data_IF_225226033491
#
_entry.id   IF_225226033491
#
_cell.length_a   1.000
_cell.length_b   1.000
_cell.length_c   1.000
_cell.angle_alpha   90.00
_cell.angle_beta   90.00
_cell.angle_gamma   90.00
#
_symmetry.space_group_name_H-M   'P 1'
#
loop_
_entity.id
_entity.type
_entity.pdbx_description
1 polymer ?
#
# COMPACT_ATOMS: atom_id res chain seq x y z
N UNK A 1 6.02 42.72 -6.54
CA UNK A 1 5.73 41.67 -6.92
C UNK A 1 6.14 40.30 -5.97
N UNK A 2 7.42 40.04 -5.62
CA UNK A 2 8.10 39.19 -4.97
C UNK A 2 7.86 39.16 -3.64
N UNK A 3 7.62 39.97 -2.34
CA UNK A 3 7.06 39.83 -1.48
C UNK A 3 5.52 39.70 -1.25
N UNK A 4 4.44 40.15 -2.30
CA UNK A 4 3.43 39.47 -2.15
C UNK A 4 3.20 37.95 -2.72
N UNK A 5 3.80 37.17 -3.19
CA UNK A 5 4.40 35.91 -3.83
C UNK A 5 4.84 35.52 -2.62
N UNK A 6 5.69 36.03 -1.92
CA UNK A 6 6.36 34.97 -0.71
C UNK A 6 5.36 35.00 0.53
N UNK A 7 4.41 35.79 0.96
CA UNK A 7 3.17 35.43 1.45
C UNK A 7 2.16 35.13 1.30
N UNK A 8 1.90 34.62 -0.20
CA UNK A 8 0.88 33.85 -0.70
C UNK A 8 1.71 32.31 -0.72
N UNK A 9 2.89 32.26 -0.62
CA UNK A 9 3.77 30.12 -0.07
C UNK A 9 3.71 30.42 1.14
N UNK A 10 3.83 31.19 2.29
CA UNK A 10 4.26 31.29 3.55
C UNK A 10 2.44 30.97 3.75
N UNK A 11 1.62 31.47 3.68
CA UNK A 11 0.79 31.10 3.69
C UNK A 11 -0.19 29.81 3.33
N UNK A 12 0.26 29.12 2.39
CA UNK A 12 0.25 28.24 1.77
C UNK A 12 0.81 27.21 2.74
N UNK A 13 1.90 27.52 2.78
CA UNK A 13 2.75 26.36 3.76
C UNK A 13 2.09 26.53 4.88
N UNK A 14 1.77 27.19 5.53
CA UNK A 14 0.50 27.06 7.40
C UNK A 14 -0.21 26.37 7.18
N UNK A 15 -1.66 25.90 6.14
CA UNK A 15 -2.29 25.41 5.34
C UNK A 15 -1.61 23.82 5.45
N UNK A 16 -0.31 23.41 6.01
CA UNK A 16 0.08 22.02 5.51
C UNK A 16 -0.28 21.12 7.04
N UNK A 17 -1.22 20.43 6.63
CA UNK A 17 -2.13 19.66 7.65
C UNK A 17 -0.22 17.81 7.76
N UNK A 18 -1.23 17.39 9.02
CA UNK A 18 -0.31 16.27 9.13
C UNK A 18 -1.58 15.05 8.72
N UNK A 19 -1.58 13.94 8.10
CA UNK A 19 -2.47 13.27 7.90
C UNK A 19 -2.04 11.72 8.28
N UNK A 20 -2.20 11.30 8.83
CA UNK A 20 -1.74 9.94 9.93
C UNK A 20 -3.34 8.84 9.19
N UNK A 21 -2.88 7.92 8.61
CA UNK A 21 -3.32 6.90 8.20
C UNK A 21 -2.52 5.37 8.79
N UNK A 22 -3.49 4.51 8.85
CA UNK A 22 -2.83 2.75 9.36
C UNK A 22 -2.22 2.33 7.97
N UNK A 23 -1.02 2.82 7.53
CA UNK A 23 -0.27 2.02 6.65
C UNK A 23 1.20 2.40 7.07
N UNK A 24 2.09 1.18 6.74
CA UNK A 24 4.09 1.26 7.13
C UNK A 24 4.45 1.34 5.73
N UNK A 25 5.71 1.26 5.52
CA UNK A 25 6.12 1.15 4.51
C UNK A 25 7.56 1.17 4.33
N UNK A 26 8.45 0.43 3.32
CA UNK A 26 9.72 0.61 3.65
C UNK A 26 10.17 1.01 1.79
N UNK A 27 11.16 1.05 1.57
CA UNK A 27 11.90 1.36 0.14
C UNK A 27 13.35 1.44 0.19
N UNK A 28 13.12 0.42 -0.94
CA UNK A 28 14.53 0.12 -1.88
C UNK A 28 14.65 0.18 -3.18
N UNK A 29 16.24 0.08 -3.40
CA UNK A 29 16.52 0.05 -4.90
C UNK A 29 16.52 -1.39 -5.48
N UNK A 30 15.41 -2.12 -6.23
CA UNK A 30 15.89 -3.67 -6.66
C UNK A 30 17.40 -3.79 -7.58
N UNK A 31 17.69 -5.09 -6.88
CA UNK A 31 19.19 -5.40 -7.11
C UNK A 31 19.39 -5.77 -8.63
N UNK A 32 21.11 -5.20 -9.14
CA UNK A 32 21.47 -6.10 -10.26
C UNK A 32 20.75 -7.60 -10.20
N UNK A 33 20.39 -8.13 -11.39
CA UNK A 33 19.93 -10.01 -11.48
C UNK A 33 21.25 -10.07 -11.22
N UNK A 34 21.15 -11.70 -10.31
CA UNK A 34 22.42 -12.64 -10.34
C UNK A 34 21.93 -13.33 -11.21
N UNK A 35 23.14 -13.80 -11.54
CA UNK A 35 23.66 -15.00 -13.24
C UNK A 35 23.10 -15.93 -12.72
N UNK A 36 21.91 -16.42 -11.66
CA UNK A 36 22.09 -17.55 -11.06
C UNK A 36 21.70 -18.62 -12.21
N UNK A 37 21.09 -20.21 -12.38
CA UNK A 37 21.51 -21.21 -13.46
C UNK A 37 19.95 -21.54 -13.42
N UNK A 38 18.90 -20.85 -13.86
CA UNK A 38 17.50 -21.06 -13.37
C UNK A 38 16.85 -22.30 -12.53
N UNK A 39 17.20 -21.84 -10.84
CA UNK A 39 17.37 -21.90 -10.15
C UNK A 39 15.72 -21.79 -9.23
N UNK A 40 15.02 -20.77 -10.35
CA UNK A 40 13.19 -20.74 -9.94
C UNK A 40 13.14 -21.50 -9.47
N UNK A 41 12.97 -23.13 -9.48
CA UNK A 41 11.96 -23.96 -9.65
C UNK A 41 12.35 -24.21 -7.76
N UNK A 42 13.63 -24.22 -7.27
CA UNK A 42 13.88 -24.58 -5.77
C UNK A 42 13.13 -23.38 -5.08
N UNK A 43 12.77 -21.84 -6.14
CA UNK A 43 12.00 -20.84 -5.16
C UNK A 43 10.26 -20.55 -5.33
N UNK A 44 10.31 -21.24 -6.48
CA UNK A 44 8.74 -21.73 -6.74
C UNK A 44 7.86 -23.05 -5.60
N UNK A 45 9.03 -23.91 -5.30
CA UNK A 45 8.84 -24.90 -4.17
C UNK A 45 7.82 -24.55 -2.66
N UNK A 46 8.90 -23.20 -2.32
CA UNK A 46 8.56 -22.32 -1.47
C UNK A 46 7.48 -21.83 -0.77
N UNK A 47 6.59 -22.02 -1.63
CA UNK A 47 4.92 -21.49 -2.00
C UNK A 47 4.37 -19.76 -1.33
N UNK A 48 5.67 -19.07 -1.47
CA UNK A 48 5.40 -17.67 -1.26
C UNK A 48 4.14 -17.11 -1.72
N UNK A 49 3.38 -16.22 -1.20
CA UNK A 49 2.61 -15.59 -2.23
C UNK A 49 3.46 -14.38 -2.49
N UNK A 50 2.97 -13.59 -3.75
CA UNK A 50 4.72 -13.01 -4.92
C UNK A 50 3.49 -11.16 -4.86
N UNK A 51 4.47 -10.78 -5.64
CA UNK A 51 4.02 -9.38 -6.03
C UNK A 51 5.08 -8.98 -7.15
N UNK A 52 4.67 -8.38 -7.93
CA UNK A 52 5.28 -7.75 -9.14
C UNK A 52 4.97 -6.25 -9.68
N UNK A 53 5.56 -5.78 -10.10
CA UNK A 53 4.89 -4.27 -11.04
C UNK A 53 3.94 -4.65 -11.86
N UNK A 54 3.73 -5.79 -12.13
CA UNK A 54 2.40 -5.68 -13.05
C UNK A 54 1.33 -6.69 -12.05
N UNK A 55 1.59 -7.28 -11.15
CA UNK A 55 0.53 -7.94 -10.14
C UNK A 55 0.79 -7.33 -8.98
N UNK A 56 1.01 -5.70 -8.82
CA UNK A 56 1.13 -5.08 -7.64
C UNK A 56 1.04 -4.85 -6.32
N UNK A 57 -0.53 -5.57 -6.54
CA UNK A 57 -1.19 -5.11 -4.70
C UNK A 57 -1.57 -6.47 -4.44
N UNK A 58 -1.58 -7.24 -3.67
CA UNK A 58 -1.52 -8.55 -2.76
C UNK A 58 -2.81 -7.95 -1.43
N UNK A 59 -4.16 -8.91 -1.67
CA UNK A 59 -4.76 -8.66 -0.38
C UNK A 59 -4.92 -9.84 0.27
N UNK A 60 -4.45 -10.01 1.39
CA UNK A 60 -3.85 -11.10 2.93
C UNK A 60 -4.35 -10.79 3.89
N UNK A 61 -4.42 -11.85 4.56
CA UNK A 61 -4.64 -12.04 6.26
C UNK A 61 -2.93 -12.38 6.66
N UNK A 62 -2.95 -11.38 7.58
CA UNK A 62 -1.33 -11.46 8.17
C UNK A 62 -1.95 -12.26 9.19
N UNK A 63 -1.11 -13.32 9.93
CA UNK A 63 -1.22 -13.63 11.49
C UNK A 63 -0.13 -12.17 12.23
N UNK A 64 -0.90 -12.41 13.53
CA UNK A 64 -0.35 -11.48 14.56
C UNK A 64 -0.26 -11.58 15.64
N UNK A 65 0.95 -11.38 16.46
CA UNK A 65 0.78 -11.82 17.85
C UNK A 65 0.97 -10.78 18.83
N UNK A 66 1.11 -10.69 20.10
CA UNK A 66 1.40 -9.67 21.23
C UNK A 66 2.94 -9.96 21.34
N UNK A 67 3.72 -8.86 21.29
CA UNK A 67 5.08 -8.82 21.87
C UNK A 67 5.30 -9.43 22.59
N UNK A 68 6.42 -10.13 22.73
CA UNK A 68 7.60 -11.00 23.82
C UNK A 68 8.67 -10.56 23.68
N UNK A 69 9.59 -11.06 24.91
CA UNK A 69 10.75 -11.00 25.35
C UNK A 69 11.71 -11.71 24.28
N UNK A 70 10.99 -12.64 23.30
CA UNK A 70 11.42 -13.61 22.46
C UNK A 70 11.23 -12.79 20.77
N UNK A 71 9.99 -12.59 20.71
CA UNK A 71 9.02 -11.80 19.66
C UNK A 71 8.98 -10.50 20.02
N UNK A 72 9.97 -9.50 19.84
CA UNK A 72 9.57 -8.45 20.51
C UNK A 72 8.55 -7.38 19.24
N UNK A 73 8.32 -7.89 17.78
CA UNK A 73 7.80 -7.50 16.60
C UNK A 73 6.64 -8.13 16.34
N UNK A 74 6.35 -9.12 17.17
CA UNK A 74 5.31 -10.17 16.43
C UNK A 74 5.74 -11.18 15.86
N UNK A 75 4.42 -11.60 15.20
CA UNK A 75 4.06 -13.04 14.12
C UNK A 75 5.34 -12.32 12.87
N UNK A 76 5.88 -13.12 12.17
CA UNK A 76 6.22 -12.99 11.04
C UNK A 76 5.78 -13.66 9.76
N UNK A 77 5.83 -13.08 8.80
CA UNK A 77 5.58 -12.90 7.18
C UNK A 77 6.70 -13.15 6.18
N UNK A 78 6.82 -13.74 5.12
CA UNK A 78 7.16 -13.66 4.36
C UNK A 78 6.53 -13.38 2.53
N UNK A 79 6.92 -12.83 1.93
CA UNK A 79 6.55 -12.77 0.42
C UNK A 79 7.95 -12.51 -0.52
N UNK A 80 7.41 -12.89 -2.20
CA UNK A 80 8.56 -13.01 -2.97
C UNK A 80 7.97 -11.69 -3.39
N UNK A 81 9.33 -10.75 -3.92
CA UNK A 81 9.23 -9.65 -4.78
C UNK A 81 10.02 -10.03 -6.29
N UNK A 82 8.31 -10.31 -7.40
CA UNK A 82 8.96 -10.93 -8.44
C UNK A 82 9.14 -10.02 -9.88
N UNK A 83 10.01 -9.51 -10.78
CA UNK A 83 9.76 -9.07 -12.51
C UNK A 83 10.01 -7.71 -12.01
N UNK A 84 11.25 -7.00 -11.22
CA UNK A 84 11.71 -5.75 -10.81
C UNK A 84 12.53 -5.27 -11.78
N UNK A 85 12.52 -4.43 -12.07
CA UNK A 85 13.53 -3.54 -13.02
C UNK A 85 14.69 -3.34 -11.83
N UNK A 86 15.74 -3.82 -12.60
CA UNK A 86 17.19 -3.55 -12.08
C UNK A 86 17.79 -1.99 -12.04
N UNK A 87 18.29 -1.57 -10.55
CA UNK A 87 18.59 -0.29 -10.32
C UNK A 87 17.01 0.91 -10.19
N UNK A 88 15.96 0.14 -10.93
CA UNK A 88 14.51 1.18 -10.57
C UNK A 88 14.35 0.78 -8.68
N UNK A 89 13.55 1.99 -8.42
CA UNK A 89 13.67 2.01 -6.55
C UNK A 89 11.99 1.75 -6.59
N UNK A 90 11.58 1.03 -5.67
CA UNK A 90 10.24 1.16 -5.20
C UNK A 90 9.84 1.35 -3.80
N UNK A 91 8.73 1.49 -3.85
CA UNK A 91 8.13 1.63 -2.47
C UNK A 91 7.09 0.36 -2.64
N UNK A 92 7.39 -0.44 -1.07
CA UNK A 92 6.63 -1.62 -0.32
C UNK A 92 5.99 -0.82 0.64
N UNK A 93 4.55 -0.76 0.80
CA UNK A 93 4.05 -0.20 1.91
C UNK A 93 2.28 -1.62 2.08
N UNK A 94 2.35 -1.69 3.42
CA UNK A 94 1.10 -2.16 3.90
C UNK A 94 0.50 -1.25 4.56
N UNK A 95 -1.51 -1.73 4.04
CA UNK A 95 -1.80 -0.71 4.63
C UNK A 95 -3.45 -1.80 5.10
N UNK A 96 -3.77 -1.31 6.09
CA UNK A 96 -5.13 -2.05 6.93
C UNK A 96 -5.97 -0.95 7.63
N UNK A 97 -6.98 -2.45 7.96
CA UNK A 97 -8.02 -1.84 9.20
C UNK A 97 -7.86 -0.98 10.04
N UNK A 98 -8.37 0.43 10.36
CA UNK A 98 -8.25 0.88 11.35
C UNK A 98 -8.79 0.06 12.74
N UNK A 99 -9.76 -0.48 12.29
CA UNK A 99 -10.30 -1.45 13.34
C UNK A 99 -9.59 -2.28 13.91
N UNK A 100 -8.44 -2.72 13.76
CA UNK A 100 -7.28 -4.30 13.80
C UNK A 100 -5.95 -2.86 14.33
N UNK A 101 -5.95 -2.93 15.45
CA UNK A 101 -4.60 -2.08 15.65
C UNK A 101 -3.41 -2.93 15.95
N UNK A 102 -2.49 -3.00 15.05
CA UNK A 102 -1.64 -3.43 14.28
C UNK A 102 -0.47 -2.67 14.33
N UNK A 103 0.80 -2.75 14.63
CA UNK A 103 2.19 -2.21 14.33
C UNK A 103 2.80 -3.20 13.66
N UNK A 104 3.52 -2.44 12.19
CA UNK A 104 4.08 -3.47 11.37
C UNK A 104 5.31 -2.77 11.14
N UNK A 105 6.12 -3.91 10.92
CA UNK A 105 8.12 -3.63 10.61
C UNK A 105 8.29 -4.29 9.09
N UNK A 106 9.06 -3.71 8.23
CA UNK A 106 9.01 -4.25 6.89
C UNK A 106 10.61 -4.12 6.23
N UNK A 107 11.07 -4.73 6.10
CA UNK A 107 12.59 -5.80 5.82
C UNK A 107 12.26 -5.84 4.33
N UNK A 108 13.23 -5.46 3.76
CA UNK A 108 13.36 -6.95 2.13
C UNK A 108 14.67 -7.45 2.15
N UNK A 109 15.45 -8.03 1.66
CA UNK A 109 16.45 -9.16 1.37
C UNK A 109 16.80 -9.45 -0.09
N UNK A 110 17.87 -9.54 -0.13
CA UNK A 110 18.51 -10.14 -1.15
C UNK A 110 18.59 -11.77 -1.27
N UNK A 111 18.53 -12.46 -2.15
CA UNK A 111 18.45 -14.07 -1.89
C UNK A 111 19.82 -14.03 -1.17
N UNK A 112 21.16 -13.39 -1.56
CA UNK A 112 22.35 -14.09 -1.15
C UNK A 112 22.57 -13.48 0.33
N UNK A 113 21.54 -12.05 0.76
CA UNK A 113 21.63 -12.13 2.67
C UNK A 113 20.89 -13.29 3.25
N UNK A 114 19.88 -13.70 2.57
CA UNK A 114 18.61 -14.60 3.00
C UNK A 114 19.94 -15.96 3.36
N UNK A 115 20.29 -16.32 2.20
CA UNK A 115 21.13 -17.80 1.88
C UNK A 115 22.48 -17.77 3.05
N UNK A 116 22.82 -16.37 2.86
CA UNK A 116 24.55 -16.31 3.91
C UNK A 116 24.14 -15.90 5.38
N UNK A 117 23.00 -15.82 5.85
CA UNK A 117 22.49 -15.68 7.01
C UNK A 117 21.18 -16.32 7.26
N UNK A 118 21.92 -17.57 8.36
CA UNK A 118 21.61 -19.05 9.03
C UNK A 118 20.06 -18.48 9.72
N UNK A 119 19.70 -17.53 10.11
CA UNK A 119 18.26 -16.80 11.24
C UNK A 119 17.43 -16.58 10.04
N UNK A 120 18.06 -15.64 9.10
CA UNK A 120 16.80 -15.37 8.09
C UNK A 120 16.55 -16.56 7.19
N UNK A 121 17.68 -17.58 6.71
CA UNK A 121 17.27 -18.68 5.96
C UNK A 121 16.19 -19.87 6.80
N UNK A 122 16.53 -19.93 8.05
CA UNK A 122 15.99 -20.69 9.08
C UNK A 122 14.29 -19.86 8.95
N UNK A 123 14.09 -18.26 9.36
CA UNK A 123 12.97 -18.02 9.65
C UNK A 123 12.14 -18.18 8.47
N UNK A 124 12.70 -17.96 6.53
CA UNK A 124 11.97 -18.27 5.45
C UNK A 124 11.68 -19.55 5.47
N UNK A 125 12.51 -20.90 5.94
CA UNK A 125 11.63 -22.33 5.79
C UNK A 125 10.88 -22.33 6.71
N UNK A 126 11.10 -21.96 8.05
CA UNK A 126 9.76 -22.34 9.08
C UNK A 126 8.55 -21.75 8.46
N UNK A 127 8.76 -20.82 7.65
CA UNK A 127 7.31 -19.87 7.50
C UNK A 127 6.96 -20.78 6.22
N UNK A 128 7.19 -21.15 4.84
CA UNK A 128 7.07 -21.77 4.03
C UNK A 128 6.66 -23.16 4.66
N UNK A 129 7.19 -24.13 5.28
CA UNK A 129 6.98 -25.26 5.93
C UNK A 129 5.44 -24.89 6.69
N UNK A 130 5.23 -24.07 7.45
CA UNK A 130 4.08 -23.87 7.64
C UNK A 130 2.73 -23.67 6.83
N UNK A 131 3.02 -22.87 5.97
CA UNK A 131 2.57 -22.54 5.04
C UNK A 131 2.22 -23.68 3.59
N UNK A 132 3.06 -24.71 3.67
CA UNK A 132 3.11 -25.68 2.97
C UNK A 132 2.15 -26.76 4.12
N UNK A 133 2.17 -26.96 4.89
CA UNK A 133 1.55 -27.63 5.87
C UNK A 133 -0.08 -27.45 6.04
N UNK A 134 -0.31 -25.63 6.61
CA UNK A 134 -1.73 -25.61 6.01
C UNK A 134 -2.68 -26.09 4.93
N UNK A 135 -1.61 -25.85 3.34
CA UNK A 135 -2.61 -25.83 2.39
C UNK A 135 -2.65 -26.96 2.23
N UNK A 136 -1.97 -28.07 3.14
CA UNK A 136 -1.99 -29.51 2.99
C UNK A 136 -2.83 -30.47 3.50
N UNK A 137 -3.85 -29.83 4.63
CA UNK A 137 -4.51 -30.26 5.42
C UNK A 137 -6.19 -30.33 4.55
N UNK A 138 -6.89 -31.85 4.50
CA UNK A 138 -7.80 -31.85 3.77
C UNK A 138 -8.95 -31.35 4.13
N UNK A 139 -10.15 -30.88 3.58
CA UNK A 139 -11.27 -29.86 3.69
C UNK A 139 -11.55 -31.09 5.05
N UNK A 140 -11.58 -30.93 6.23
CA UNK A 140 -12.49 -31.98 7.43
C UNK A 140 -14.04 -32.13 7.11
N UNK A 141 -14.00 -33.21 6.86
CA UNK A 141 -15.54 -33.48 6.91
C UNK A 141 -16.63 -32.89 7.71
N UNK A 142 -17.39 -31.94 7.19
CA UNK A 142 -19.05 -31.26 8.33
C UNK A 142 -19.48 -32.26 8.42
N UNK A 143 -19.14 -32.68 9.88
CA UNK A 143 -19.91 -33.33 10.15
C UNK A 143 -21.47 -33.31 10.67
N UNK A 144 -22.36 -34.23 10.45
CA UNK A 144 -23.72 -34.15 9.85
C UNK A 144 -24.67 -34.53 11.05
N UNK A 145 -24.65 -33.98 11.59
CA UNK A 145 -26.32 -33.30 12.64
C UNK A 145 -27.39 -32.82 12.03
N UNK A 146 -28.31 -33.39 12.96
CA UNK A 146 -29.69 -32.85 11.84
C UNK A 146 -30.42 -32.08 12.20
N UNK A 147 -31.28 -31.76 11.24
CA UNK A 147 -32.40 -30.43 11.05
C UNK A 147 -33.14 -30.26 12.20
N UNK A 148 -33.42 -29.35 11.83
CA UNK A 148 -34.88 -28.26 12.69
C UNK A 148 -34.51 -27.06 11.75
N UNK A 149 -36.47 -26.38 11.75
CA UNK A 149 -36.57 -25.96 10.32
C UNK A 149 -36.78 -24.15 10.76
N UNK A 150 -36.81 -23.43 9.83
CA UNK A 150 -37.23 -21.68 10.13
C UNK A 150 -35.81 -20.81 10.39
N UNK A 151 -36.23 -20.08 9.47
CA UNK A 151 -34.56 -18.87 9.69
C UNK A 151 -34.49 -18.53 8.44
N UNK A 152 -35.20 -17.99 6.85
CA UNK A 152 -35.01 -17.57 5.96
C UNK A 152 -34.50 -16.03 6.10
N UNK A 153 -33.23 -15.74 5.93
CA UNK A 153 -32.86 -15.06 5.70
C UNK A 153 -30.89 -14.98 5.11
N UNK A 154 -31.09 -14.07 3.74
CA UNK A 154 -29.86 -14.20 2.94
C UNK A 154 -28.66 -13.45 3.45
N UNK A 155 -27.43 -14.06 4.22
CA UNK A 155 -26.62 -13.19 3.98
C UNK A 155 -25.72 -13.57 2.61
N UNK A 156 -25.42 -12.21 1.89
CA UNK A 156 -24.85 -12.19 0.72
C UNK A 156 -23.33 -13.47 0.28
N UNK A 157 -23.38 -14.32 -0.10
CA UNK A 157 -22.25 -15.01 0.19
C UNK A 157 -20.80 -14.10 -0.55
N UNK A 158 -20.32 -13.40 0.35
CA UNK A 158 -18.84 -13.02 0.01
C UNK A 158 -17.72 -14.11 0.32
N UNK A 159 -17.94 -15.04 -0.85
CA UNK A 159 -17.46 -16.09 -1.48
C UNK A 159 -15.78 -15.74 -1.10
N UNK A 160 -14.82 -15.16 -0.59
CA UNK A 160 -13.63 -15.30 -0.99
C UNK A 160 -12.78 -16.07 -1.31
N UNK A 161 -12.72 -16.39 -2.70
CA UNK A 161 -11.96 -17.33 -3.49
C UNK A 161 -10.72 -16.66 -3.81
N UNK A 162 -9.74 -17.43 -3.56
CA UNK A 162 -7.75 -17.27 -3.45
C UNK A 162 -8.17 -17.47 -4.83
N UNK A 163 -7.92 -16.78 -5.79
CA UNK A 163 -7.59 -16.44 -7.16
C UNK A 163 -6.05 -16.24 -7.66
N UNK A 164 -5.25 -15.82 -6.68
CA UNK A 164 -3.91 -15.68 -6.98
C UNK A 164 -2.98 -16.82 -7.75
N UNK A 165 -3.46 -17.50 -7.45
CA UNK A 165 -3.19 -19.32 -7.28
C UNK A 165 -3.24 -20.08 -9.31
N UNK A 166 -3.64 -19.04 -9.98
CA UNK A 166 -3.73 -19.32 -11.20
C UNK A 166 -3.37 -18.48 -12.75
N UNK A 167 -2.45 -17.94 -12.63
CA UNK A 167 -1.25 -17.46 -13.64
C UNK A 167 -1.03 -18.60 -14.66
N UNK A 168 -1.53 -18.61 -15.70
CA UNK A 168 -1.31 -19.22 -17.04
C UNK A 168 0.21 -20.39 -16.84
N UNK A 169 -0.62 -21.49 -16.90
CA UNK A 169 0.99 -22.55 -16.94
C UNK A 169 1.13 -22.33 -18.59
N UNK A 170 2.54 -21.43 -18.78
CA UNK A 170 2.88 -21.35 -20.04
C UNK A 170 3.75 -22.89 -20.29
N UNK A 171 2.86 -23.56 -21.97
CA UNK A 171 3.49 -24.70 -22.17
C UNK A 171 5.10 -24.69 -22.40
N UNK A 172 5.88 -25.64 -22.26
CA UNK A 172 7.42 -25.33 -22.12
C UNK A 172 7.50 -25.43 -24.08
N UNK A 173 6.83 -25.96 -25.36
CA UNK A 173 6.95 -25.73 -26.34
C UNK A 173 7.50 -24.14 -26.60
N UNK A 174 6.60 -23.03 -25.76
CA UNK A 174 6.65 -21.32 -26.36
C UNK A 174 8.60 -21.18 -25.96
N UNK A 175 9.82 -21.94 -25.30
CA UNK A 175 10.71 -21.22 -24.86
C UNK A 175 11.89 -21.31 -26.61
N UNK A 176 11.47 -22.19 -26.79
CA UNK A 176 12.82 -23.10 -27.94
C UNK A 176 13.32 -22.14 -29.01
N UNK A 177 12.19 -21.20 -29.65
CA UNK A 177 13.03 -20.47 -30.81
C UNK A 177 13.74 -19.67 -30.90
N UNK A 178 13.72 -18.70 -29.90
CA UNK A 178 14.54 -17.68 -30.06
C UNK A 178 15.83 -17.37 -29.17
N UNK A 179 17.10 -17.54 -30.33
CA UNK A 179 18.47 -17.36 -29.43
C UNK A 179 18.74 -16.29 -29.56
N UNK A 180 18.42 -15.17 -29.50
CA UNK A 180 18.73 -14.07 -29.06
C UNK A 180 18.14 -13.40 -27.52
N UNK A 181 16.74 -14.45 -27.16
CA UNK A 181 16.36 -14.75 -26.05
C UNK A 181 17.35 -14.42 -24.66
N UNK A 182 18.65 -14.95 -25.00
CA UNK A 182 19.81 -15.45 -24.07
C UNK A 182 19.96 -13.82 -22.69
N UNK A 183 19.99 -13.01 -23.59
CA UNK A 183 19.90 -11.86 -22.93
C UNK A 183 19.02 -11.09 -22.29
N UNK A 184 18.10 -11.31 -22.33
CA UNK A 184 16.23 -11.12 -22.03
C UNK A 184 15.40 -10.75 -20.92
N UNK A 185 15.83 -11.51 -20.00
CA UNK A 185 15.07 -11.57 -18.54
C UNK A 185 15.86 -12.53 -17.24
N UNK A 186 17.20 -11.64 -17.25
CA UNK A 186 17.64 -11.11 -16.09
C UNK A 186 17.11 -10.80 -14.72
N UNK A 187 16.31 -11.77 -14.35
CA UNK A 187 15.21 -10.94 -13.29
C UNK A 187 15.51 -10.71 -12.08
N UNK A 188 15.43 -9.33 -11.67
CA UNK A 188 15.35 -8.21 -10.02
C UNK A 188 14.42 -8.86 -8.80
N UNK A 189 15.09 -10.00 -7.93
CA UNK A 189 14.29 -10.71 -7.36
C UNK A 189 14.86 -10.29 -5.70
N UNK A 190 13.82 -10.16 -4.88
CA UNK A 190 13.97 -9.55 -3.58
C UNK A 190 12.90 -10.57 -2.24
N UNK A 191 13.50 -10.57 -1.39
CA UNK A 191 12.33 -11.36 -0.46
C UNK A 191 12.03 -10.36 0.23
N UNK A 192 10.54 -9.83 0.72
CA UNK A 192 10.01 -9.24 1.32
C UNK A 192 9.61 -9.69 3.08
N UNK A 193 10.15 -9.73 4.26
CA UNK A 193 9.27 -9.75 5.10
C UNK A 193 8.64 -8.97 5.92
N UNK A 194 7.77 -9.11 6.83
CA UNK A 194 6.94 -8.48 7.22
C UNK A 194 6.92 -8.73 8.70
N UNK A 195 6.59 -7.77 10.01
CA UNK A 195 6.06 -8.40 10.70
C UNK A 195 5.01 -7.93 11.55
N UNK A 196 4.45 -8.37 12.66
CA UNK A 196 2.76 -8.11 12.95
C UNK A 196 2.91 -7.83 14.61
N UNK A 197 2.60 -7.22 14.74
CA UNK A 197 2.44 -6.92 16.59
C UNK A 197 1.55 -6.21 16.87
N UNK A 198 0.61 -7.25 17.50
CA UNK A 198 -1.05 -6.61 18.09
C UNK A 198 -0.37 -5.38 19.04
N UNK A 199 -1.45 -3.96 18.88
CA UNK A 199 -1.31 -3.09 19.63
C UNK A 199 -2.38 -2.95 19.98
N UNK A 200 -3.12 -3.77 21.01
CA UNK A 200 -4.17 -3.02 21.61
C UNK A 200 -4.31 -3.83 22.89
N UNK A 201 -5.10 -3.36 23.80
CA UNK A 201 -5.43 -3.82 25.42
C UNK A 201 -7.00 -4.34 25.27
N UNK A 202 -7.56 -5.21 25.59
CA UNK A 202 -8.73 -5.50 25.95
C UNK A 202 -8.87 -6.37 27.43
N UNK A 203 -10.12 -6.15 27.64
CA UNK A 203 -10.93 -7.29 28.58
C UNK A 203 -11.05 -8.73 28.53
N UNK A 204 -11.31 -8.58 27.16
CA UNK A 204 -11.53 -10.18 26.60
C UNK A 204 -10.16 -10.66 26.41
N UNK A 205 -10.08 -11.83 27.74
CA UNK A 205 -9.04 -12.55 27.73
C UNK A 205 -9.30 -13.94 26.24
N UNK A 206 -10.02 -14.12 25.59
CA UNK A 206 -10.00 -14.87 24.18
C UNK A 206 -9.13 -14.28 23.35
N UNK A 207 -9.66 -12.96 22.70
CA UNK A 207 -8.77 -11.53 22.04
C UNK A 207 -7.59 -11.34 22.31
N UNK A 208 -7.13 -11.25 23.89
CA UNK A 208 -5.82 -11.56 24.58
C UNK A 208 -5.06 -12.09 24.57
N UNK A 209 -5.20 -14.19 24.39
CA UNK A 209 -4.71 -14.80 24.14
C UNK A 209 -4.47 -15.53 22.87
N UNK A 210 -5.47 -15.43 21.99
CA UNK A 210 -5.69 -15.54 20.12
C UNK A 210 -5.67 -14.27 19.92
N UNK A 211 -5.06 -13.38 18.81
CA UNK A 211 -4.83 -12.34 17.95
C UNK A 211 -5.56 -13.01 16.63
N UNK A 212 -6.57 -12.15 16.37
CA UNK A 212 -7.44 -12.79 14.87
C UNK A 212 -6.16 -12.08 13.57
N UNK A 213 -6.27 -12.75 12.40
CA UNK A 213 -5.34 -12.45 11.29
C UNK A 213 -5.74 -10.93 11.49
N UNK A 214 -4.97 -10.30 10.65
CA UNK A 214 -5.11 -8.81 10.35
C UNK A 214 -5.43 -9.09 8.88
N UNK A 215 -6.33 -8.37 7.97
CA UNK A 215 -6.85 -7.87 6.58
C UNK A 215 -5.73 -6.92 6.58
N UNK A 216 -4.81 -7.19 5.50
CA UNK A 216 -4.51 -5.78 5.00
C UNK A 216 -3.87 -6.00 3.47
N UNK A 217 -3.52 -4.76 3.22
CA UNK A 217 -3.64 -4.85 1.47
C UNK A 217 -1.95 -4.53 1.77
N UNK A 218 -1.10 -5.27 0.92
CA UNK A 218 0.23 -5.48 0.26
C UNK A 218 0.52 -4.69 -1.03
N UNK A 219 1.02 -3.81 -1.07
CA UNK A 219 1.32 -2.70 -2.55
C UNK A 219 2.87 -2.42 -2.86
N UNK A 220 3.35 -3.24 -3.84
CA UNK A 220 4.50 -2.81 -4.49
C UNK A 220 4.45 -1.51 -5.47
N UNK A 221 5.05 -0.18 -5.15
CA UNK A 221 4.98 0.82 -6.26
C UNK A 221 6.35 1.42 -6.55
N UNK A 222 6.68 1.37 -8.04
CA UNK A 222 7.87 1.62 -8.62
C UNK A 222 7.72 3.46 -8.43
N UNK A 223 9.25 4.05 -8.42
CA UNK A 223 8.74 5.37 -7.99
C UNK A 223 9.12 5.86 -9.03
N UNK A 224 8.63 7.12 -9.73
CA UNK A 224 9.05 7.93 -11.05
C UNK A 224 10.33 8.91 -10.80
N UNK A 225 10.61 9.11 -11.91
CA UNK A 225 12.29 10.35 -11.34
C UNK A 225 13.02 9.89 -10.40
N UNK A 226 12.45 8.88 -9.62
CA UNK A 226 12.91 8.64 -8.15
C UNK A 226 12.27 9.47 -7.22
N UNK A 227 11.71 10.47 -7.30
CA UNK A 227 11.08 11.40 -6.65
C UNK A 227 9.64 10.97 -5.88
N UNK A 228 8.75 10.04 -6.82
CA UNK A 228 7.40 10.10 -6.41
C UNK A 228 6.76 8.07 -6.97
N UNK A 229 6.06 7.87 -5.68
CA UNK A 229 5.81 6.64 -5.92
C UNK A 229 4.17 6.57 -7.38
N UNK A 230 4.08 5.86 -7.94
CA UNK A 230 3.47 5.90 -9.46
C UNK A 230 2.40 6.14 -9.18
N UNK A 231 1.82 5.18 -8.12
CA UNK A 231 0.42 5.28 -7.50
C UNK A 231 -0.37 6.77 -7.27
N UNK A 232 0.84 7.87 -6.85
CA UNK A 232 0.53 8.94 -5.95
C UNK A 232 0.45 10.06 -7.15
N UNK A 233 1.06 9.88 -8.80
CA UNK A 233 0.86 11.08 -9.52
C UNK A 233 -0.66 11.32 -10.25
N UNK A 234 -1.60 10.22 -10.17
CA UNK A 234 -2.53 10.78 -10.77
C UNK A 234 -3.69 11.46 -9.55
N UNK A 235 -3.81 11.37 -8.37
CA UNK A 235 -4.04 12.47 -7.03
C UNK A 235 -3.01 13.77 -7.26
N UNK A 236 -2.01 13.68 -7.32
CA UNK A 236 -0.98 14.66 -7.58
C UNK A 236 -1.79 15.59 -8.70
N UNK A 237 -1.63 15.21 -9.86
CA UNK A 237 -2.73 16.03 -10.76
C UNK A 237 -3.59 16.80 -10.59
N UNK A 238 -4.73 15.85 -10.14
CA UNK A 238 -6.12 16.17 -10.06
C UNK A 238 -5.74 17.44 -8.68
N UNK A 239 -5.15 17.01 -7.64
CA UNK A 239 -4.61 18.13 -6.85
C UNK A 239 -4.22 19.74 -7.21
N UNK A 240 -3.79 19.25 -8.32
CA UNK A 240 -2.99 20.88 -8.85
C UNK A 240 -4.15 21.19 -10.17
N UNK A 241 -5.00 20.56 -10.91
CA UNK A 241 -6.00 20.92 -11.57
C UNK A 241 -7.22 21.82 -10.56
N UNK A 242 -7.27 20.99 -9.40
CA UNK A 242 -8.40 21.72 -8.31
C UNK A 242 -7.71 23.12 -7.84
N UNK A 243 -6.43 22.93 -7.34
CA UNK A 243 -6.03 24.32 -7.04
C UNK A 243 -5.51 25.76 -7.81
N UNK A 244 -5.33 25.09 -9.15
CA UNK A 244 -5.66 26.11 -10.35
C UNK A 244 -6.97 26.70 -10.43
N UNK A 245 -7.85 25.61 -10.57
CA UNK A 245 -9.71 26.01 -11.13
C UNK A 245 -9.83 26.89 -9.43
N UNK A 246 -9.29 26.62 -8.29
CA UNK A 246 -9.98 27.55 -7.21
C UNK A 246 -8.86 28.56 -7.34
N UNK A 247 -7.81 29.33 -7.30
CA UNK A 247 -7.35 30.17 -7.91
C UNK A 247 -8.10 31.48 -8.81
N UNK A 248 -8.48 30.52 -9.87
CA UNK A 248 -8.80 31.44 -10.90
C UNK A 248 -10.41 31.64 -10.34
N UNK A 249 -11.63 30.65 -9.95
CA UNK A 249 -12.43 31.18 -9.08
C UNK A 249 -12.49 31.75 -8.07
N UNK A 250 -11.56 32.25 -6.88
CA UNK A 250 -11.31 32.73 -6.08
C UNK A 250 -10.93 34.76 -6.58
N UNK A 251 -10.35 34.47 -7.48
CA UNK A 251 -9.67 35.53 -8.47
C UNK A 251 -10.72 36.51 -8.79
N UNK A 252 -11.84 35.45 -9.62
CA UNK A 252 -13.10 36.36 -9.86
C UNK A 252 -13.69 36.63 -8.96
N UNK A 253 -14.56 36.22 -8.00
CA UNK A 253 -14.92 36.89 -6.80
C UNK A 253 -14.25 37.58 -6.06
N UNK A 254 -13.00 37.74 -5.73
CA UNK A 254 -12.72 38.99 -5.23
C UNK A 254 -12.64 40.55 -6.15
N UNK A 255 -12.54 40.05 -7.42
CA UNK A 255 -12.65 41.41 -8.12
C UNK A 255 -14.32 41.93 -8.29
N UNK A 256 -15.18 40.67 -8.08
CA UNK A 256 -16.53 41.28 -7.68
C UNK A 256 -17.07 41.83 -7.12
N UNK A 257 -16.34 41.42 -5.50
CA UNK A 257 -16.82 42.07 -3.98
C UNK A 257 -15.98 43.16 -4.39
N UNK A 258 -14.87 43.66 -4.85
CA UNK A 258 -14.15 44.80 -4.79
C UNK A 258 -14.77 45.53 -5.55
N UNK A 259 -15.52 45.42 -6.75
CA UNK A 259 -16.33 46.21 -7.86
C UNK A 259 -17.90 46.50 -6.59
N UNK A 260 -18.74 45.75 -6.38
CA UNK A 260 -19.33 45.80 -5.62
C UNK A 260 -19.26 46.67 -4.10
N UNK A 261 -18.15 46.92 -3.56
CA UNK A 261 -18.09 47.43 -2.37
C UNK A 261 -17.60 48.84 -2.67
N UNK A 262 -16.75 48.98 -3.96
CA UNK A 262 -16.46 50.54 -4.65
C UNK A 262 -17.87 51.39 -5.17
N UNK A 263 -18.52 50.36 -5.68
CA UNK A 263 -19.91 51.05 -5.98
C UNK A 263 -20.62 51.39 -4.67
N UNK A 264 -21.04 51.03 -3.57
CA UNK A 264 -21.57 51.55 -2.83
C UNK A 264 -21.05 52.48 -1.79
N UNK A 265 -19.51 52.88 -1.84
CA UNK A 265 -18.61 54.03 -1.46
C UNK A 265 -19.03 54.64 -2.14
N UNK A 266 -18.87 54.74 -3.57
CA UNK A 266 -19.17 55.85 -4.90
C UNK A 266 -20.33 56.49 -4.37
N UNK A 267 -21.67 55.25 -4.11
CA UNK A 267 -22.79 56.10 -3.99
C UNK A 267 -23.06 56.88 -2.27
N UNK A 268 -22.14 56.94 -1.47
CA UNK A 268 -22.27 57.24 0.04
C UNK A 268 -21.42 58.51 -0.36
N UNK A 269 -20.57 58.42 -1.02
CA UNK A 269 -20.06 59.82 -1.32
C UNK A 269 -21.08 60.53 -2.19
N UNK A 270 -21.61 60.53 -3.10
CA UNK A 270 -22.35 61.05 -3.99
C UNK A 270 -23.38 61.53 -2.86
N UNK A 271 -24.12 60.62 -2.17
CA UNK A 271 -25.66 61.26 -1.07
C UNK A 271 -24.66 62.36 -0.22
N UNK A 272 -23.74 62.39 -0.20
CA UNK A 272 -23.12 63.15 0.88
C UNK A 272 -22.72 64.46 -0.02
N UNK A 273 -22.18 64.29 -1.33
CA UNK A 273 -22.37 65.81 -1.70
C UNK A 273 -23.04 66.70 -2.32
N UNK A 274 -24.48 65.89 -2.41
CA UNK A 274 -25.46 66.57 -2.63
C UNK A 274 -26.65 67.79 -1.54
N UNK A 275 -26.14 67.02 -0.32
CA UNK A 275 -26.61 67.37 0.64
C UNK A 275 -25.86 68.66 1.44
N UNK A 276 -24.48 68.78 0.37
CA UNK A 276 -23.76 70.20 0.84
C UNK A 276 -23.87 71.40 -0.08
N UNK A 277 -24.80 71.08 -1.20
CA UNK A 277 -25.15 71.71 -1.79
C UNK A 277 -26.67 72.76 -1.88
N UNK A 278 -27.75 71.99 -0.99
CA UNK A 278 -29.20 72.43 -0.51
C UNK A 278 -29.05 73.23 0.67
N UNK A 279 -27.74 73.75 0.90
CA UNK A 279 -28.08 74.77 2.31
C UNK A 279 -27.10 75.93 1.72
#
# INVERSE_FOLDING_TARGET
MASTFYLRLISILLFIQHAAANTEKTIFVAPLPWAVPAENAAIDDLGLDRLSPTDFMLRTNLNASFPTDEEPHGAESWFYLEDLTPGQRYEVRICWMATQPTSFDLTTYTLQEVVSSRSLLTSLLNFSDALLASTSLPPASRDRSPASPHGNINPSKARHQHNSRKRRSRTPLEREEDPLALTSHAESVLFLRIWAAADYYTTNTTLMQNVPPVMADIILDPFLWNVFPRSLVPTAVYTVVIAVVAYFVGGYLAKVLSDVVKAAVQKDEAGKGENKKGR
#
